data_IF_972388084213
#
_entry.id   IF_972388084213
#
_cell.length_a   1.000
_cell.length_b   1.000
_cell.length_c   1.000
_cell.angle_alpha   90.00
_cell.angle_beta   90.00
_cell.angle_gamma   90.00
#
_symmetry.space_group_name_H-M   'P 1'
#
loop_
_entity.id
_entity.type
_entity.pdbx_description
1 polymer ?
#
# COMPACT_ATOMS: atom_id res chain seq x y z
N UNK A 1 25.33 51.01 26.96
CA UNK A 1 26.50 50.39 26.91
C UNK A 1 26.94 48.71 26.38
N UNK A 2 26.57 48.68 24.71
CA UNK A 2 26.88 47.42 23.71
C UNK A 2 27.57 46.96 24.23
N UNK A 3 27.62 45.85 24.74
CA UNK A 3 28.91 44.54 25.21
C UNK A 3 28.99 43.97 23.66
N UNK A 4 30.05 44.11 23.18
CA UNK A 4 30.83 43.62 22.62
C UNK A 4 30.89 42.05 21.73
N UNK A 5 30.37 41.38 22.81
CA UNK A 5 30.44 39.57 22.86
C UNK A 5 28.93 39.42 21.28
N UNK A 6 28.69 40.07 21.51
CA UNK A 6 27.36 39.51 20.36
C UNK A 6 27.72 39.08 18.83
N UNK A 7 28.84 39.16 18.59
CA UNK A 7 29.40 39.77 17.77
C UNK A 7 30.06 38.50 16.41
N UNK A 8 31.04 37.30 17.68
CA UNK A 8 31.84 36.35 17.40
C UNK A 8 31.41 34.66 17.59
N UNK A 9 30.27 34.35 17.61
CA UNK A 9 29.31 33.13 17.66
C UNK A 9 28.05 32.65 16.84
N UNK A 10 28.26 33.44 15.78
CA UNK A 10 27.06 32.86 14.64
C UNK A 10 27.66 31.61 13.54
N UNK A 11 28.79 31.14 13.89
CA UNK A 11 29.61 30.33 13.58
C UNK A 11 29.31 29.14 13.54
N UNK A 12 28.35 27.84 14.03
CA UNK A 12 28.49 26.61 14.29
C UNK A 12 27.03 26.42 14.61
N UNK A 13 26.32 26.13 12.87
CA UNK A 13 25.26 25.73 12.67
C UNK A 13 24.88 24.49 13.14
N UNK A 14 24.14 24.34 14.48
CA UNK A 14 23.61 22.71 14.73
C UNK A 14 22.14 22.71 15.21
N UNK A 15 21.37 23.62 14.31
CA UNK A 15 19.91 22.66 14.57
C UNK A 15 19.30 22.27 15.57
N UNK A 16 18.54 23.15 15.81
CA UNK A 16 17.28 23.51 16.42
C UNK A 16 16.41 22.48 15.15
N UNK A 17 15.95 21.54 16.04
CA UNK A 17 14.10 20.85 15.74
C UNK A 17 13.84 20.21 17.19
N UNK A 18 13.15 20.83 17.82
CA UNK A 18 12.30 20.20 18.51
C UNK A 18 11.23 18.92 18.50
N UNK A 19 11.65 17.59 19.27
CA UNK A 19 10.77 16.80 19.07
C UNK A 19 9.18 16.67 18.96
N UNK A 20 8.71 16.64 17.71
CA UNK A 20 7.41 16.60 17.93
C UNK A 20 6.62 15.19 17.10
N UNK A 21 7.19 14.51 18.21
CA UNK A 21 6.38 12.77 18.00
C UNK A 21 4.91 13.00 17.59
N UNK A 22 4.85 12.77 15.99
CA UNK A 22 3.30 12.60 15.96
C UNK A 22 3.34 11.43 15.93
N UNK A 23 2.20 11.04 17.24
CA UNK A 23 2.14 9.70 17.46
C UNK A 23 0.58 9.46 16.71
N UNK A 24 0.81 9.40 15.47
CA UNK A 24 -0.33 8.97 14.54
C UNK A 24 -0.78 7.54 15.04
N UNK A 25 -2.24 8.00 15.58
CA UNK A 25 -3.22 7.37 16.52
C UNK A 25 -3.81 6.45 14.97
N UNK A 26 -3.51 4.87 15.34
CA UNK A 26 -3.60 4.17 13.72
C UNK A 26 -5.18 3.85 14.34
N UNK A 27 -6.06 4.22 13.73
CA UNK A 27 -7.33 3.84 14.08
C UNK A 27 -7.47 2.52 13.41
N UNK A 28 -7.29 1.44 14.23
CA UNK A 28 -7.66 -0.38 13.49
C UNK A 28 -8.99 -0.30 13.59
N UNK A 29 -9.46 0.19 12.46
CA UNK A 29 -10.94 -0.27 12.15
C UNK A 29 -10.71 -1.70 11.79
N UNK A 30 -10.83 -2.49 12.53
CA UNK A 30 -11.50 -3.63 12.02
C UNK A 30 -11.26 -4.16 10.90
N UNK A 31 -9.61 -4.10 10.49
CA UNK A 31 -9.10 -5.01 9.16
C UNK A 31 -9.18 -5.86 8.82
N UNK A 32 -9.77 -6.20 7.91
CA UNK A 32 -10.19 -7.64 7.22
C UNK A 32 -8.95 -7.90 6.88
N UNK A 33 -8.35 -9.12 6.08
CA UNK A 33 -7.65 -9.88 5.60
C UNK A 33 -8.15 -10.69 4.13
N UNK A 34 -7.82 -10.45 3.18
CA UNK A 34 -7.89 -11.81 2.31
C UNK A 34 -7.79 -13.08 2.70
N UNK A 35 -8.88 -13.76 1.95
CA UNK A 35 -8.52 -14.94 2.36
C UNK A 35 -7.32 -16.22 2.37
N UNK A 36 -6.87 -16.36 3.01
CA UNK A 36 -5.77 -17.24 2.28
C UNK A 36 -4.62 -16.42 1.69
N UNK A 37 -4.39 -14.83 2.45
CA UNK A 37 -3.17 -14.02 2.67
C UNK A 37 -2.84 -13.66 4.15
N UNK A 38 -1.50 -13.02 4.81
CA UNK A 38 -1.40 -13.02 6.33
C UNK A 38 -1.77 -11.29 6.54
N UNK A 39 -1.47 -10.50 4.94
CA UNK A 39 -1.05 -9.57 4.72
C UNK A 39 -1.77 -8.30 4.12
N UNK A 40 -2.16 -8.98 3.19
CA UNK A 40 -3.56 -8.72 1.89
C UNK A 40 -4.54 -7.90 2.37
N UNK A 41 -4.78 -6.37 2.73
CA UNK A 41 -5.84 -6.42 3.18
C UNK A 41 -7.39 -6.00 2.13
N UNK A 42 -8.64 -6.50 3.22
CA UNK A 42 -9.85 -6.41 2.07
C UNK A 42 -10.81 -4.98 2.30
N UNK A 43 -10.45 -4.33 1.15
CA UNK A 43 -11.34 -3.07 1.59
C UNK A 43 -12.24 -3.38 1.78
N UNK A 44 -12.90 -2.45 2.86
CA UNK A 44 -14.14 -2.13 3.45
C UNK A 44 -15.48 -1.81 2.30
N UNK A 45 -16.34 -3.03 2.37
CA UNK A 45 -17.44 -3.08 1.58
C UNK A 45 -17.59 -4.24 0.56
N UNK A 46 -16.13 -4.71 0.58
CA UNK A 46 -15.86 -5.68 -0.35
C UNK A 46 -16.23 -7.19 0.35
N UNK A 47 -17.01 -8.24 -0.61
CA UNK A 47 -17.56 -9.14 0.01
C UNK A 47 -16.43 -10.25 -1.04
N UNK A 48 -15.78 -11.27 0.04
CA UNK A 48 -15.13 -12.14 -1.10
C UNK A 48 -16.03 -13.21 -1.66
N UNK A 49 -15.44 -14.04 -2.80
CA UNK A 49 -16.38 -15.14 -3.41
C UNK A 49 -15.35 -16.34 -2.77
N UNK A 50 -15.13 -16.64 -2.01
CA UNK A 50 -14.32 -17.56 -1.12
C UNK A 50 -13.96 -18.91 -1.65
N UNK A 51 -15.79 -19.51 -2.52
CA UNK A 51 -15.79 -20.65 -3.37
C UNK A 51 -14.82 -20.51 -4.38
N UNK A 52 -14.72 -19.39 -5.09
CA UNK A 52 -13.94 -18.97 -5.60
C UNK A 52 -12.82 -18.73 -6.07
N UNK A 53 -12.00 -19.23 -4.69
CA UNK A 53 -10.77 -19.28 -4.27
C UNK A 53 -9.72 -20.12 -5.23
N UNK A 54 -8.44 -19.91 -5.51
CA UNK A 54 -8.12 -21.28 -5.87
C UNK A 54 -6.08 -21.30 -5.80
N UNK A 55 -5.87 -22.24 -5.44
CA UNK A 55 -4.42 -22.79 -4.34
C UNK A 55 -3.83 -23.00 -5.69
N UNK A 56 -2.49 -22.97 -6.44
CA UNK A 56 -1.94 -23.77 -7.00
C UNK A 56 -0.54 -23.99 -6.19
N UNK A 57 -0.34 -25.57 -6.10
CA UNK A 57 0.98 -25.74 -5.15
C UNK A 57 1.00 -26.65 -6.29
N UNK A 58 3.06 -25.95 -5.77
CA UNK A 58 4.21 -26.70 -6.47
C UNK A 58 5.50 -27.00 -6.12
N UNK A 59 6.65 -27.67 -6.57
CA UNK A 59 7.72 -27.75 -5.51
C UNK A 59 8.48 -26.76 -5.19
N UNK A 60 8.14 -26.10 -6.17
CA UNK A 60 8.76 -24.54 -5.70
C UNK A 60 8.01 -23.65 -5.07
N UNK A 61 6.87 -23.71 -4.26
CA UNK A 61 6.17 -23.02 -4.03
C UNK A 61 4.74 -22.84 -4.34
N UNK A 62 3.73 -21.69 -3.93
CA UNK A 62 2.15 -21.93 -3.71
C UNK A 62 1.96 -20.58 -5.02
N UNK A 63 1.16 -20.68 -5.84
CA UNK A 63 0.43 -19.48 -6.30
C UNK A 63 -1.48 -19.52 -5.95
N UNK A 64 -1.49 -18.44 -4.91
CA UNK A 64 -3.15 -18.19 -4.18
C UNK A 64 -3.29 -17.44 -5.25
N UNK A 65 -4.90 -17.57 -5.57
CA UNK A 65 -5.76 -16.41 -6.52
C UNK A 65 -7.07 -16.88 -5.78
N UNK A 66 -6.93 -15.34 -5.06
CA UNK A 66 -8.87 -15.01 -4.58
C UNK A 66 -9.59 -13.92 -5.00
N UNK A 67 -10.88 -14.15 -5.22
CA UNK A 67 -12.01 -13.16 -5.87
C UNK A 67 -12.58 -12.22 -4.49
N UNK A 68 -12.44 -10.38 -4.96
CA UNK A 68 -13.28 -10.08 -4.29
C UNK A 68 -14.46 -9.24 -5.05
N UNK A 69 -15.85 -8.90 -4.58
CA UNK A 69 -16.58 -8.36 -5.16
C UNK A 69 -16.87 -6.85 -4.35
N UNK A 70 -17.37 -6.11 -5.21
CA UNK A 70 -17.75 -4.36 -4.61
C UNK A 70 -18.31 -3.97 -5.42
N UNK A 71 -19.38 -2.60 -4.33
CA UNK A 71 -19.92 -1.71 -5.68
C UNK A 71 -19.61 -0.63 -5.32
N UNK A 72 -18.42 -0.09 -5.31
CA UNK A 72 -17.07 0.51 -5.02
C UNK A 72 -16.91 1.29 -6.72
N UNK A 73 -16.10 1.98 -7.16
CA UNK A 73 -15.92 2.04 -8.65
C UNK A 73 -13.99 1.89 -8.92
N UNK A 74 -14.18 1.27 -9.85
CA UNK A 74 -12.48 0.80 -10.11
C UNK A 74 -11.50 2.01 -9.79
N UNK A 75 -11.97 2.94 -9.32
CA UNK A 75 -10.61 3.74 -9.58
C UNK A 75 -10.50 4.04 -8.15
N UNK A 76 -11.70 3.60 -7.04
CA UNK A 76 -11.31 3.71 -5.36
C UNK A 76 -10.53 2.26 -5.18
N UNK A 77 -10.81 1.40 -5.82
CA UNK A 77 -10.21 0.53 -5.66
C UNK A 77 -9.15 0.41 -5.87
N UNK A 78 -8.10 0.63 -7.23
CA UNK A 78 -7.23 0.99 -7.37
C UNK A 78 -6.06 1.56 -6.46
N UNK A 79 -6.90 2.90 -6.35
CA UNK A 79 -5.93 3.64 -5.38
C UNK A 79 -5.99 2.67 -3.70
N UNK A 80 -6.86 2.24 -3.50
CA UNK A 80 -6.72 1.66 -2.36
C UNK A 80 -5.87 1.09 -2.09
N UNK A 81 -5.41 -0.25 -3.27
CA UNK A 81 -4.50 -1.29 -3.37
C UNK A 81 -3.37 -0.56 -3.88
N UNK A 82 -3.20 0.52 -4.57
CA UNK A 82 -2.10 0.81 -4.66
C UNK A 82 -1.74 1.69 -3.69
N UNK A 83 -2.15 1.86 -2.68
CA UNK A 83 -1.56 2.46 -1.00
C UNK A 83 -0.72 1.49 -0.67
N UNK A 84 -1.95 0.24 0.10
CA UNK A 84 -1.81 -0.91 0.62
C UNK A 84 -0.75 -1.84 0.08
N UNK A 85 -0.57 -1.84 -1.54
CA UNK A 85 0.47 -2.51 -1.81
C UNK A 85 1.75 -2.41 -1.68
N UNK A 86 1.72 -0.70 -1.86
CA UNK A 86 3.14 -0.20 -1.73
C UNK A 86 3.65 -0.05 -0.38
N UNK A 87 3.05 0.20 0.67
CA UNK A 87 3.41 -0.15 2.19
C UNK A 87 3.68 -1.73 2.36
N UNK A 88 3.33 -2.78 1.87
CA UNK A 88 3.54 -4.02 2.03
C UNK A 88 4.89 -4.23 0.71
N UNK A 89 5.31 -3.25 0.45
CA UNK A 89 7.32 -3.37 -0.27
C UNK A 89 6.70 -3.88 -1.90
N UNK A 90 5.57 -3.86 -2.34
CA UNK A 90 5.44 -3.94 -3.65
C UNK A 90 5.83 -3.05 -4.85
N UNK A 91 6.08 -2.87 -6.04
CA UNK A 91 6.42 -2.18 -6.66
C UNK A 91 5.70 -2.18 -8.21
N UNK A 92 4.43 -1.12 -8.27
CA UNK A 92 4.07 -1.48 -9.10
C UNK A 92 5.00 -1.54 -10.79
N UNK A 93 4.42 -2.26 -11.38
CA UNK A 93 5.21 -2.67 -12.90
C UNK A 93 4.08 -2.10 -14.28
N UNK A 94 4.35 -1.04 -14.47
CA UNK A 94 3.34 -0.64 -15.79
C UNK A 94 3.13 -1.84 -16.90
N UNK A 95 2.66 -2.68 -17.00
CA UNK A 95 2.05 -3.22 -17.82
C UNK A 95 1.59 -2.88 -19.01
N UNK A 96 2.45 -2.71 -20.37
CA UNK A 96 2.15 -2.53 -21.72
C UNK A 96 1.02 -2.99 -22.15
N UNK A 97 -0.08 -2.40 -22.09
CA UNK A 97 -1.45 -2.80 -22.68
C UNK A 97 -0.98 -3.16 -23.76
N UNK A 98 -0.38 -4.64 -24.62
CA UNK A 98 -0.93 -4.77 -25.88
C UNK A 98 -2.53 -5.20 -26.81
N UNK A 99 -2.76 -4.13 -27.71
CA UNK A 99 -3.90 -4.25 -28.05
C UNK A 99 -3.87 -5.60 -28.91
N UNK A 100 -3.52 -6.66 -28.51
CA UNK A 100 -3.87 -7.49 -29.68
C UNK A 100 -4.84 -9.09 -29.60
N UNK A 101 -5.94 -8.98 -28.48
CA UNK A 101 -6.80 -10.05 -28.23
C UNK A 101 -8.00 -10.11 -29.12
N UNK A 102 -7.78 -9.72 -30.42
CA UNK A 102 -9.18 -9.58 -31.09
C UNK A 102 -8.52 -10.81 -32.21
N UNK A 103 -7.58 -11.83 -31.82
CA UNK A 103 -7.23 -12.91 -33.15
C UNK A 103 -7.40 -14.14 -32.57
N UNK A 104 -8.12 -14.67 -31.50
CA UNK A 104 -8.19 -15.98 -31.57
C UNK A 104 -9.81 -16.24 -31.14
N UNK A 105 -10.24 -16.22 -32.53
CA UNK A 105 -11.08 -17.39 -31.89
C UNK A 105 -11.48 -17.97 -33.98
N UNK A 106 -10.98 -19.80 -34.08
CA UNK A 106 -10.85 -19.69 -34.58
C UNK A 106 -12.52 -20.06 -35.60
#
# INVERSE_FOLDING_TARGET
MISLKVLLLVSRFALVASSIGVLSTISHGNERFVSGFEDLPLMRGMTEATESNVAFDTVHGRVLVSFAQSSEGEEKILAFYKEALSQLGWKLIEMESFLGAKKFLP
#
